data_IF_737263164393
#
_entry.id   IF_737263164393
#
_cell.length_a   1.000
_cell.length_b   1.000
_cell.length_c   1.000
_cell.angle_alpha   90.00
_cell.angle_beta   90.00
_cell.angle_gamma   90.00
#
_symmetry.space_group_name_H-M   'P 1'
#
loop_
_entity.id
_entity.type
_entity.pdbx_description
1 polymer ?
#
# COMPACT_ATOMS: atom_id res chain seq x y z
N UNK A 1 11.36 -11.05 11.22
CA UNK A 1 11.91 -11.24 12.05
C UNK A 1 11.71 -12.45 12.32
N UNK A 2 12.73 -12.90 13.25
CA UNK A 2 12.77 -14.38 14.10
C UNK A 2 12.92 -14.02 15.87
N UNK A 3 12.28 -14.55 16.83
CA UNK A 3 12.58 -14.96 18.60
C UNK A 3 13.91 -15.19 17.64
N UNK A 4 14.66 -14.64 18.84
CA UNK A 4 16.61 -15.65 19.65
C UNK A 4 16.44 -16.37 20.10
N UNK A 5 15.68 -16.78 20.78
CA UNK A 5 15.35 -18.09 21.85
C UNK A 5 14.66 -19.05 21.00
N UNK A 6 13.36 -18.93 20.49
CA UNK A 6 12.25 -19.65 20.16
C UNK A 6 12.44 -20.11 18.93
N UNK A 7 12.99 -19.07 18.10
CA UNK A 7 13.08 -19.24 16.31
C UNK A 7 11.78 -19.34 15.92
N UNK A 8 10.53 -18.70 16.26
CA UNK A 8 9.46 -18.10 16.10
C UNK A 8 9.16 -17.10 15.03
N UNK A 9 8.61 -16.76 14.67
CA UNK A 9 8.14 -15.51 13.84
C UNK A 9 7.72 -13.87 14.55
N UNK A 10 8.49 -13.66 14.47
CA UNK A 10 8.11 -12.13 15.03
C UNK A 10 8.29 -11.00 14.04
N UNK A 11 7.23 -10.67 13.65
CA UNK A 11 6.52 -9.81 12.59
C UNK A 11 7.06 -10.38 11.20
N UNK A 12 6.83 -9.22 10.17
CA UNK A 12 6.81 -9.78 8.94
C UNK A 12 8.27 -7.92 8.63
N UNK A 13 9.08 -8.54 8.00
CA UNK A 13 9.66 -7.59 6.61
C UNK A 13 9.31 -7.14 5.60
N UNK A 14 7.97 -7.20 5.26
CA UNK A 14 7.20 -7.26 4.08
C UNK A 14 6.72 -5.74 4.06
N UNK A 15 7.58 -4.98 2.92
CA UNK A 15 6.29 -3.70 2.61
C UNK A 15 5.32 -4.18 1.97
N UNK A 16 4.86 -2.62 1.94
CA UNK A 16 3.03 -3.05 1.58
C UNK A 16 3.11 -3.08 0.26
N UNK A 17 3.88 -2.54 -0.56
CA UNK A 17 4.00 -2.35 -2.07
C UNK A 17 4.18 -3.98 -2.66
N UNK A 18 5.32 -4.58 -1.87
CA UNK A 18 5.60 -5.91 -2.33
C UNK A 18 4.29 -6.70 -2.13
N UNK A 19 3.79 -6.58 -1.22
CA UNK A 19 2.43 -7.29 -0.18
C UNK A 19 1.38 -7.03 -1.64
N UNK A 20 1.14 -6.21 -1.83
CA UNK A 20 0.10 -5.76 -2.70
C UNK A 20 0.24 -6.30 -4.74
N UNK A 21 1.91 -6.28 -4.70
CA UNK A 21 2.57 -7.44 -5.66
C UNK A 21 1.94 -8.55 -5.72
N UNK A 22 2.41 -9.36 -4.21
CA UNK A 22 2.79 -10.58 -4.16
C UNK A 22 0.96 -11.19 -4.71
N UNK A 23 0.16 -10.84 -3.52
CA UNK A 23 -1.51 -11.05 -3.94
C UNK A 23 -2.11 -10.78 -4.95
N UNK A 24 -1.12 -10.33 -6.34
CA UNK A 24 -1.95 -10.06 -7.74
C UNK A 24 -0.98 -11.32 -8.30
N UNK A 25 0.73 -11.45 -8.06
CA UNK A 25 1.31 -12.57 -8.77
C UNK A 25 0.55 -14.02 -8.56
N UNK A 26 0.13 -13.80 -7.33
CA UNK A 26 -0.43 -15.22 -7.11
C UNK A 26 -1.77 -15.69 -7.41
N UNK A 27 -2.43 -14.27 -7.93
CA UNK A 27 -3.99 -14.80 -8.69
C UNK A 27 -4.95 -14.39 -7.09
N UNK A 28 -4.32 -14.16 -6.14
CA UNK A 28 -5.56 -14.16 -5.31
C UNK A 28 -6.92 -12.79 -5.62
N UNK A 29 -5.93 -11.61 -6.28
CA UNK A 29 -6.59 -10.02 -5.95
C UNK A 29 -6.32 -9.72 -7.74
N UNK A 30 -7.13 -9.34 -8.21
CA UNK A 30 -6.60 -8.17 -9.78
C UNK A 30 -5.84 -6.63 -8.99
N UNK A 31 -5.10 -6.00 -9.94
CA UNK A 31 -4.68 -5.01 -10.16
C UNK A 31 -5.44 -3.70 -8.81
N UNK A 32 -6.67 -3.91 -9.66
CA UNK A 32 -7.37 -2.77 -8.98
C UNK A 32 -7.95 -2.94 -7.42
N UNK A 33 -8.22 -4.43 -7.18
CA UNK A 33 -8.63 -4.75 -5.85
C UNK A 33 -7.35 -4.65 -4.67
N UNK A 34 -6.38 -5.03 -5.61
CA UNK A 34 -5.05 -5.37 -4.78
C UNK A 34 -4.74 -3.58 -4.16
N UNK A 35 -4.93 -2.76 -4.82
CA UNK A 35 -4.62 -1.55 -4.90
C UNK A 35 -5.72 -1.04 -3.71
N UNK A 36 -7.28 -1.34 -3.98
CA UNK A 36 -7.90 -1.04 -2.48
C UNK A 36 -7.77 -1.52 -1.56
N UNK A 37 -7.22 -2.79 -1.18
CA UNK A 37 -6.81 -3.32 -0.03
C UNK A 37 -5.82 -2.58 0.75
N UNK A 38 -4.94 -1.86 0.03
CA UNK A 38 -3.76 -1.30 0.71
C UNK A 38 -4.19 0.31 0.67
N UNK A 39 -5.10 1.25 0.21
CA UNK A 39 -5.93 2.01 0.47
C UNK A 39 -6.82 2.02 0.86
N UNK A 40 -8.07 2.19 0.56
CA UNK A 40 -9.79 2.73 1.08
C UNK A 40 -9.98 1.33 2.00
N UNK A 41 -9.62 -0.18 1.85
CA UNK A 41 -10.31 -0.73 2.49
C UNK A 41 -9.95 -0.81 4.14
N UNK A 42 -8.58 -0.35 4.32
CA UNK A 42 -8.08 0.25 5.95
C UNK A 42 -8.49 1.13 5.91
N UNK A 43 -8.55 1.75 5.00
CA UNK A 43 -9.33 3.40 5.61
C UNK A 43 -10.73 3.14 6.26
N UNK A 44 -11.58 2.30 5.43
CA UNK A 44 -12.85 1.94 5.71
C UNK A 44 -12.46 1.65 7.04
N UNK A 45 -11.90 0.47 7.25
CA UNK A 45 -12.05 -0.61 8.38
C UNK A 45 -12.15 0.47 9.88
N UNK A 46 -11.12 1.22 9.97
CA UNK A 46 -11.03 2.30 10.75
C UNK A 46 -11.87 4.25 10.94
N UNK A 47 -12.87 3.96 9.87
CA UNK A 47 -13.67 5.10 9.73
C UNK A 47 -12.54 6.62 8.91
N UNK A 48 -11.60 6.35 8.50
CA UNK A 48 -10.91 7.04 8.42
C UNK A 48 -11.15 7.74 6.35
N UNK A 49 -11.87 6.63 5.88
CA UNK A 49 -12.25 6.93 4.77
C UNK A 49 -12.91 8.24 3.51
N UNK A 50 -13.23 9.17 4.81
CA UNK A 50 -13.28 10.57 4.50
C UNK A 50 -12.45 11.27 4.59
N UNK A 51 -11.36 11.40 4.80
CA UNK A 51 -10.04 11.90 4.96
C UNK A 51 -8.91 11.27 4.13
N UNK A 52 -9.14 9.81 3.80
CA UNK A 52 -7.98 9.42 2.94
C UNK A 52 -8.60 7.83 2.27
N UNK A 53 -7.66 7.44 1.55
CA UNK A 53 -7.68 6.06 0.64
C UNK A 53 -7.96 5.84 -0.52
N UNK A 54 -8.37 7.22 -0.82
CA UNK A 54 -9.38 7.80 -2.48
C UNK A 54 -8.47 8.82 -3.69
N UNK A 55 -8.24 8.99 -4.45
CA UNK A 55 -8.09 10.22 -5.26
C UNK A 55 -9.26 10.84 -5.60
N UNK A 56 -9.17 11.79 -4.76
CA UNK A 56 -11.05 12.36 -5.03
C UNK A 56 -10.83 13.81 -4.37
N UNK A 57 -11.31 15.16 -4.93
CA UNK A 57 -11.77 16.24 -4.70
C UNK A 57 -11.77 16.32 -3.28
N UNK A 58 -10.75 17.41 -2.81
CA UNK A 58 -11.09 17.73 -1.47
C UNK A 58 -10.21 17.01 -0.55
N UNK A 59 -9.66 15.91 -0.98
CA UNK A 59 -8.62 14.83 -0.13
C UNK A 59 -7.31 15.16 -0.23
N UNK A 60 -6.10 15.62 0.86
CA UNK A 60 -4.91 15.59 0.21
C UNK A 60 -4.33 14.83 -0.55
N UNK A 61 -3.47 15.36 -1.56
CA UNK A 61 -2.55 15.06 -2.73
C UNK A 61 -1.30 13.95 -2.11
N UNK A 62 -2.37 12.87 -1.34
CA UNK A 62 -1.59 11.67 -0.96
C UNK A 62 -1.45 10.51 -1.90
N UNK A 63 -0.79 10.18 -2.68
CA UNK A 63 -0.74 9.08 -3.24
C UNK A 63 0.51 8.75 -3.94
N UNK A 64 0.85 7.28 -4.33
CA UNK A 64 1.49 6.85 -5.14
C UNK A 64 1.72 6.75 -6.82
N UNK A 65 3.31 6.81 -7.61
CA UNK A 65 2.98 6.35 -8.70
C UNK A 65 3.75 4.73 -8.99
N UNK A 66 2.71 3.95 -9.36
CA UNK A 66 2.86 2.64 -9.75
C UNK A 66 3.13 2.38 -11.39
N UNK A 67 4.31 1.77 -11.79
CA UNK A 67 4.90 1.40 -13.17
C UNK A 67 3.84 -0.07 -13.58
N UNK A 68 3.54 -0.41 -14.44
CA UNK A 68 2.91 -1.46 -15.32
C UNK A 68 2.77 -2.93 -14.61
N UNK A 69 3.83 -3.08 -14.40
CA UNK A 69 4.42 -4.03 -13.14
C UNK A 69 4.69 -4.00 -11.80
N UNK A 70 3.71 -3.04 -11.05
CA UNK A 70 3.09 -2.38 -10.10
C UNK A 70 4.66 -2.16 -9.50
N UNK A 71 5.43 -1.24 -9.60
CA UNK A 71 6.66 -1.60 -8.90
C UNK A 71 6.25 0.16 -8.16
N UNK A 72 7.00 0.83 -7.64
CA UNK A 72 6.95 1.69 -7.19
C UNK A 72 8.12 3.05 -7.95
N UNK A 73 7.50 3.98 -8.60
CA UNK A 73 7.86 4.99 -9.08
C UNK A 73 8.75 6.51 -8.60
N UNK A 74 7.24 6.54 -7.66
CA UNK A 74 7.45 8.00 -7.03
C UNK A 74 5.91 7.83 -5.86
N UNK A 75 6.49 8.51 -4.49
CA UNK A 75 5.32 9.14 -3.49
C UNK A 75 5.34 10.68 -3.76
N UNK A 76 4.27 10.87 -3.54
CA UNK A 76 3.44 12.69 -2.97
C UNK A 76 2.61 12.55 -2.21
N UNK A 77 3.32 13.40 -1.08
CA UNK A 77 2.53 13.93 0.07
C UNK A 77 1.87 15.11 0.21
N UNK A 78 0.89 15.49 -0.12
CA UNK A 78 0.36 16.71 0.22
C UNK A 78 0.26 17.66 -1.06
N UNK A 79 0.48 16.70 -2.25
CA UNK A 79 0.90 17.04 -3.29
C UNK A 79 2.32 17.32 -3.74
N UNK A 80 3.09 17.09 -3.24
CA UNK A 80 4.47 17.33 -3.22
C UNK A 80 5.45 16.05 -3.15
N UNK A 81 6.17 15.40 -4.39
CA UNK A 81 7.03 14.58 -4.71
C UNK A 81 8.05 14.59 -3.26
N UNK A 82 8.35 13.49 -2.36
CA UNK A 82 8.70 12.90 -1.80
C UNK A 82 9.35 12.26 -1.52
N UNK A 83 9.57 11.32 -2.65
CA UNK A 83 10.34 10.41 -2.93
C UNK A 83 10.34 10.01 -4.64
N UNK A 84 11.28 8.98 -4.81
CA UNK A 84 11.45 9.16 -6.24
C UNK A 84 12.60 7.71 -6.20
N UNK A 85 12.00 6.61 -6.78
CA UNK A 85 12.52 5.20 -6.53
C UNK A 85 13.97 5.28 -7.55
#
# INVERSE_FOLDING_TARGET
ARLKSTGNLAGSILKLKDGMRNVVEWGIANPHEAVMMASLNPAKSVNIDDVCGQIREGYDADFIVLDKDLELVATYLDGVKRYQA
#
